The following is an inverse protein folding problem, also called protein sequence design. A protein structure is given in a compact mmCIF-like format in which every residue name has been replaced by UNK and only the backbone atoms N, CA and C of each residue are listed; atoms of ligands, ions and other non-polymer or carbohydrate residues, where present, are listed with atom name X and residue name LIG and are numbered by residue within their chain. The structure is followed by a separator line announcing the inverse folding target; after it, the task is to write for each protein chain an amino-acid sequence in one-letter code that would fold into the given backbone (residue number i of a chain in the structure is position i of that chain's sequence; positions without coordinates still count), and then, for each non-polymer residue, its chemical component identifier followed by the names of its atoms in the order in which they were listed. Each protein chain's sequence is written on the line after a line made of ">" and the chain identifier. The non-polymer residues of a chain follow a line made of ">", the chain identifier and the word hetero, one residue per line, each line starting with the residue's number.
data_IF_963910921617
#
_entry.id   IF_963910921617
#
_cell.length_a   1.000
_cell.length_b   1.000
_cell.length_c   1.000
_cell.angle_alpha   90.00
_cell.angle_beta   90.00
_cell.angle_gamma   90.00
#
_symmetry.space_group_name_H-M   'P 1'
#
loop_
_entity.id
_entity.type
_entity.pdbx_description
1 polymer ?
#
# COMPACT_ATOMS: atom_id res chain seq x y z
N UNK A 1 36.28 -15.69 14.17
CA UNK A 1 37.17 -15.10 14.84
C UNK A 1 36.15 -14.93 16.22
N UNK A 2 34.92 -15.02 16.49
CA UNK A 2 33.92 -15.26 17.36
C UNK A 2 33.96 -16.96 18.15
N UNK A 3 33.85 -17.80 17.47
CA UNK A 3 34.16 -18.87 17.61
C UNK A 3 35.21 -19.42 18.66
N UNK A 4 36.24 -19.13 18.34
CA UNK A 4 37.56 -19.43 18.98
C UNK A 4 37.29 -18.37 20.59
N UNK A 5 37.12 -17.59 21.03
CA UNK A 5 36.92 -17.65 21.99
C UNK A 5 35.90 -17.84 22.96
N UNK A 6 35.25 -18.39 22.24
CA UNK A 6 33.49 -19.17 22.86
C UNK A 6 34.01 -20.55 23.68
N UNK A 7 35.04 -21.29 22.56
CA UNK A 7 35.35 -22.63 23.14
C UNK A 7 35.97 -23.04 24.21
N UNK A 8 37.35 -21.86 24.62
CA UNK A 8 38.16 -21.99 25.78
C UNK A 8 37.35 -22.18 26.48
N UNK A 9 35.87 -21.07 27.01
CA UNK A 9 35.71 -21.92 27.94
C UNK A 9 34.52 -22.88 28.25
N UNK A 10 34.49 -23.62 27.52
CA UNK A 10 33.58 -24.86 27.20
C UNK A 10 34.70 -26.13 27.24
N UNK A 11 35.80 -25.89 27.23
CA UNK A 11 37.10 -26.64 27.42
C UNK A 11 37.71 -26.30 29.25
N UNK A 12 37.59 -25.24 29.68
CA UNK A 12 37.83 -25.35 31.26
C UNK A 12 36.44 -25.53 32.09
N UNK A 13 35.05 -25.19 31.39
CA UNK A 13 33.70 -25.63 32.46
C UNK A 13 34.18 -27.20 32.26
N UNK A 14 34.79 -28.25 30.98
CA UNK A 14 34.69 -29.74 30.82
C UNK A 14 35.57 -29.99 31.95
N UNK A 15 37.09 -29.29 31.89
CA UNK A 15 38.19 -29.64 32.85
C UNK A 15 37.53 -29.51 33.85
N UNK A 16 36.95 -28.69 34.99
CA UNK A 16 36.65 -28.52 36.14
C UNK A 16 35.77 -29.60 36.32
N UNK A 17 34.86 -29.82 35.37
CA UNK A 17 33.45 -31.01 35.27
C UNK A 17 34.56 -32.39 35.65
N UNK A 18 35.28 -32.46 35.38
CA UNK A 18 36.43 -33.80 34.94
C UNK A 18 37.26 -34.03 36.39
N UNK A 19 37.55 -32.84 36.83
CA UNK A 19 38.34 -32.73 38.20
C UNK A 19 37.49 -33.13 39.19
N UNK A 20 36.01 -32.41 39.13
CA UNK A 20 35.08 -33.20 40.31
C UNK A 20 34.98 -34.35 40.45
N UNK A 21 34.32 -35.06 38.72
CA UNK A 21 33.99 -36.42 38.45
C UNK A 21 34.71 -37.63 38.79
N UNK A 22 36.07 -36.96 38.61
CA UNK A 22 36.82 -38.26 38.62
C UNK A 22 37.11 -38.93 39.95
N UNK A 23 37.33 -38.05 41.05
CA UNK A 23 37.41 -38.27 42.43
C UNK A 23 36.10 -38.46 42.89
N UNK A 24 34.85 -38.42 42.60
CA UNK A 24 33.55 -38.41 43.24
C UNK A 24 33.37 -40.22 42.67
N UNK A 25 34.35 -40.32 41.78
CA UNK A 25 33.72 -42.08 41.20
C UNK A 25 34.45 -42.78 41.42
N UNK A 26 35.64 -41.86 41.78
CA UNK A 26 36.84 -43.19 43.07
C UNK A 26 36.47 -43.14 44.19
N UNK A 27 35.77 -42.65 44.85
CA UNK A 27 35.07 -42.20 46.42
C UNK A 27 33.85 -43.48 46.23
N UNK A 28 32.60 -43.04 45.22
CA UNK A 28 31.78 -43.91 45.34
C UNK A 28 30.99 -44.32 43.85
N UNK A 29 30.98 -45.67 44.04
CA UNK A 29 30.68 -45.94 42.72
C UNK A 29 29.20 -46.13 42.07
N UNK A 30 28.23 -45.16 42.81
CA UNK A 30 27.05 -44.97 42.64
C UNK A 30 26.91 -43.56 41.94
N UNK A 31 27.96 -42.64 41.79
CA UNK A 31 28.12 -41.25 41.10
C UNK A 31 27.51 -41.28 39.80
N UNK A 32 27.73 -42.78 39.06
CA UNK A 32 27.71 -43.14 37.53
C UNK A 32 26.32 -42.02 37.24
N UNK A 33 25.17 -41.54 38.24
CA UNK A 33 24.18 -41.22 38.18
C UNK A 33 24.10 -39.70 37.23
N UNK A 34 25.23 -39.33 37.59
CA UNK A 34 25.57 -37.77 37.28
C UNK A 34 25.81 -37.91 35.79
N UNK A 35 26.18 -38.63 35.21
CA UNK A 35 26.87 -38.83 34.13
C UNK A 35 25.42 -38.50 32.95
N UNK A 36 24.42 -38.85 33.14
CA UNK A 36 23.34 -37.77 32.87
C UNK A 36 23.13 -36.92 32.79
N UNK A 37 23.28 -35.92 33.78
CA UNK A 37 23.20 -34.40 33.47
C UNK A 37 25.20 -34.18 33.30
N UNK A 38 25.68 -34.77 33.21
CA UNK A 38 26.90 -34.16 32.72
C UNK A 38 27.47 -34.81 31.14
N UNK A 39 27.16 -35.59 30.54
CA UNK A 39 26.92 -35.94 28.75
C UNK A 39 26.48 -34.58 28.14
N UNK A 40 25.24 -34.42 28.40
CA UNK A 40 24.42 -33.28 27.52
C UNK A 40 25.27 -31.99 27.65
N UNK A 41 25.77 -31.49 28.74
CA UNK A 41 26.49 -30.32 29.22
C UNK A 41 27.55 -30.55 27.94
N UNK A 42 28.63 -31.52 27.15
CA UNK A 42 29.46 -31.74 27.36
C UNK A 42 29.08 -31.12 24.80
N UNK A 43 27.66 -31.61 24.78
CA UNK A 43 26.89 -31.09 23.52
C UNK A 43 26.50 -29.74 23.44
N UNK A 44 26.45 -28.83 24.94
CA UNK A 44 25.73 -27.32 24.81
C UNK A 44 27.09 -26.48 24.98
N UNK A 45 28.31 -27.06 25.29
CA UNK A 45 29.25 -26.25 25.55
C UNK A 45 30.34 -26.11 24.62
N UNK A 46 30.81 -27.66 23.46
CA UNK A 46 31.83 -28.15 22.61
C UNK A 46 31.22 -27.98 21.50
N UNK A 47 31.30 -28.20 20.17
CA UNK A 47 31.20 -28.84 18.65
C UNK A 47 31.00 -30.21 19.03
N UNK A 48 30.39 -30.75 18.35
CA UNK A 48 29.88 -32.47 18.13
C UNK A 48 31.11 -33.38 18.46
N UNK A 49 32.18 -33.08 17.91
CA UNK A 49 33.55 -33.92 17.95
C UNK A 49 34.07 -34.49 19.26
N UNK A 50 34.23 -33.08 19.50
CA UNK A 50 35.40 -33.41 21.23
C UNK A 50 34.35 -33.45 22.23
N UNK A 51 32.73 -33.17 21.86
CA UNK A 51 31.75 -33.41 22.71
C UNK A 51 32.01 -35.01 22.79
N UNK A 52 31.73 -35.66 21.74
CA UNK A 52 31.21 -37.08 21.49
C UNK A 52 33.04 -37.67 22.21
N UNK A 53 33.79 -37.45 21.97
CA UNK A 53 35.38 -37.94 23.03
C UNK A 53 35.09 -37.62 24.39
N UNK A 54 34.80 -36.06 24.86
CA UNK A 54 34.88 -35.99 26.18
C UNK A 54 33.32 -37.24 26.71
N UNK A 55 32.14 -37.43 26.25
CA UNK A 55 31.36 -38.41 26.70
C UNK A 55 31.69 -39.60 26.65
N UNK A 56 32.62 -40.23 26.03
CA UNK A 56 33.40 -41.39 25.50
C UNK A 56 34.19 -42.06 26.92
N UNK A 57 35.51 -40.58 26.95
CA UNK A 57 36.13 -40.55 28.20
C UNK A 57 35.63 -40.61 29.35
N UNK A 58 34.37 -39.80 29.95
CA UNK A 58 33.80 -39.51 31.21
C UNK A 58 32.67 -41.19 31.24
N UNK A 59 32.50 -41.82 31.00
CA UNK A 59 31.85 -43.10 30.58
C UNK A 59 33.27 -44.25 30.23
N UNK A 60 34.51 -44.02 30.20
CA UNK A 60 35.45 -45.44 30.26
C UNK A 60 36.04 -44.77 31.80
N UNK A 61 35.74 -43.74 32.14
CA UNK A 61 36.47 -43.79 33.42
C UNK A 61 36.08 -44.13 34.52
N UNK A 62 34.36 -44.07 34.45
CA UNK A 62 33.37 -44.96 35.09
C UNK A 62 33.94 -46.59 34.88
N UNK A 63 33.76 -47.10 33.75
CA UNK A 63 33.80 -48.40 33.58
C UNK A 63 35.12 -49.34 33.96
N UNK A 64 35.95 -47.97 33.44
CA UNK A 64 37.62 -48.44 33.78
C UNK A 64 37.90 -48.59 35.75
N UNK A 65 36.91 -47.96 36.44
CA UNK A 65 37.05 -47.84 38.25
C UNK A 65 36.60 -49.02 38.51
N UNK A 66 35.35 -49.58 37.91
CA UNK A 66 34.64 -50.74 37.89
C UNK A 66 35.09 -51.74 37.93
N UNK A 67 35.95 -52.14 36.68
CA UNK A 67 36.74 -52.70 36.29
C UNK A 67 37.85 -53.55 37.28
N UNK A 68 38.60 -52.29 37.70
CA UNK A 68 39.65 -52.34 38.21
C UNK A 68 38.74 -52.95 39.53
N UNK A 69 38.08 -52.99 40.23
CA UNK A 69 37.33 -53.08 41.52
C UNK A 69 36.57 -54.53 41.39
N UNK A 70 36.16 -54.83 39.92
CA UNK A 70 35.29 -56.43 40.17
C UNK A 70 35.96 -57.60 40.04
N UNK A 71 35.59 -58.26 40.90
CA UNK A 71 36.14 -59.65 41.04
C UNK A 71 35.42 -61.02 40.04
N UNK A 72 34.84 -60.01 39.20
CA UNK A 72 34.40 -61.65 38.34
C UNK A 72 34.37 -60.68 36.82
N UNK A 73 33.93 -60.95 35.28
CA UNK A 73 33.77 -60.22 34.36
C UNK A 73 32.23 -60.20 34.33
N UNK A 74 31.55 -60.98 34.86
CA UNK A 74 30.15 -60.79 34.78
C UNK A 74 29.49 -59.61 35.68
N UNK A 75 30.61 -59.12 36.61
CA UNK A 75 30.14 -57.62 37.41
C UNK A 75 30.32 -56.30 35.96
N UNK A 76 31.07 -56.27 34.99
CA UNK A 76 31.59 -55.34 34.20
C UNK A 76 31.06 -55.26 33.13
N UNK A 77 30.23 -56.23 32.45
CA UNK A 77 29.34 -56.85 31.12
C UNK A 77 27.94 -55.75 31.58
N UNK A 78 27.52 -55.62 32.71
CA UNK A 78 26.08 -55.01 32.15
C UNK A 78 26.52 -52.88 32.43
N UNK A 79 27.25 -53.11 33.04
CA UNK A 79 27.56 -51.17 32.67
C UNK A 79 28.71 -50.97 31.63
N UNK A 80 29.06 -51.93 31.16
CA UNK A 80 29.62 -51.07 29.39
C UNK A 80 28.68 -51.23 28.70
N UNK A 81 28.03 -52.13 28.78
CA UNK A 81 26.68 -52.19 27.52
C UNK A 81 26.12 -51.13 27.79
N UNK A 82 26.00 -50.54 28.93
CA UNK A 82 24.71 -49.28 28.98
C UNK A 82 25.57 -48.17 28.85
N UNK A 83 26.51 -48.29 29.21
CA UNK A 83 28.07 -47.15 28.95
C UNK A 83 28.29 -46.80 27.51
N UNK A 84 28.05 -47.91 26.49
CA UNK A 84 28.04 -47.91 25.15
C UNK A 84 26.73 -47.38 24.57
N UNK A 85 25.57 -47.66 25.37
CA UNK A 85 24.38 -47.31 24.81
C UNK A 85 24.10 -45.92 25.09
N UNK A 86 24.92 -45.50 26.21
CA UNK A 86 24.71 -44.04 26.73
C UNK A 86 25.58 -43.31 26.21
N UNK A 87 26.38 -43.28 25.35
CA UNK A 87 27.56 -42.90 24.49
C UNK A 87 26.54 -42.89 22.90
N UNK A 88 26.23 -43.92 22.70
CA UNK A 88 25.63 -43.77 21.22
C UNK A 88 24.30 -43.09 20.82
N UNK A 89 23.62 -42.77 22.55
CA UNK A 89 22.26 -42.27 22.46
C UNK A 89 22.28 -40.90 22.20
N UNK A 90 23.08 -40.29 23.54
CA UNK A 90 23.53 -38.72 23.70
C UNK A 90 24.07 -38.01 22.76
N UNK A 91 25.60 -38.87 22.32
CA UNK A 91 25.86 -38.71 20.93
C UNK A 91 24.80 -38.46 19.85
N UNK A 92 24.07 -39.41 19.73
CA UNK A 92 22.86 -38.88 18.51
C UNK A 92 22.35 -37.82 18.80
N UNK A 93 21.49 -37.87 20.12
CA UNK A 93 20.65 -36.16 20.45
C UNK A 93 21.27 -35.27 20.55
N UNK A 94 22.84 -35.41 20.67
CA UNK A 94 23.29 -34.34 21.14
C UNK A 94 24.04 -33.49 20.07
N UNK A 95 24.28 -34.41 18.42
CA UNK A 95 24.15 -33.96 17.07
C UNK A 95 23.43 -33.49 16.52
N UNK A 96 21.89 -34.47 16.76
CA UNK A 96 21.23 -33.68 15.89
C UNK A 96 20.53 -32.35 16.66
N UNK A 97 20.26 -32.10 18.16
CA UNK A 97 20.36 -31.09 18.72
C UNK A 97 21.49 -30.05 17.92
N UNK A 98 22.49 -30.29 17.80
CA UNK A 98 23.38 -28.90 17.23
C UNK A 98 22.76 -28.96 16.07
N UNK A 99 22.75 -29.99 15.07
CA UNK A 99 22.18 -29.22 13.65
C UNK A 99 21.21 -28.86 13.82
N UNK A 100 19.99 -29.45 14.45
CA UNK A 100 18.38 -28.76 14.21
C UNK A 100 18.77 -27.14 14.78
N UNK A 101 19.80 -26.67 15.33
CA UNK A 101 19.58 -25.20 15.74
C UNK A 101 20.39 -24.77 14.67
N UNK A 102 21.53 -25.12 14.66
CA UNK A 102 22.08 -24.53 13.10
C UNK A 102 21.59 -24.14 11.98
N UNK A 103 21.06 -25.17 11.33
CA UNK A 103 19.87 -25.46 10.43
C UNK A 103 18.54 -24.02 10.64
N UNK A 104 17.98 -24.10 12.10
CA UNK A 104 16.92 -23.31 12.12
C UNK A 104 17.31 -21.74 11.88
N UNK A 105 18.76 -21.32 13.23
CA UNK A 105 19.42 -20.23 12.22
C UNK A 105 19.52 -19.45 11.24
N UNK A 106 20.34 -20.94 10.23
CA UNK A 106 20.54 -20.27 9.09
C UNK A 106 18.95 -20.01 7.92
N UNK A 107 18.07 -20.66 8.40
CA UNK A 107 16.60 -20.45 7.71
C UNK A 107 15.90 -19.35 8.70
N UNK A 108 16.74 -18.96 9.60
CA UNK A 108 15.44 -17.37 10.14
C UNK A 108 16.14 -16.63 9.07
N UNK A 109 17.91 -16.24 9.15
CA UNK A 109 18.99 -15.76 8.45
C UNK A 109 18.43 -15.65 6.87
N UNK A 110 17.68 -16.45 6.10
CA UNK A 110 17.43 -16.80 4.79
C UNK A 110 16.53 -16.00 4.79
N UNK A 111 15.09 -16.27 5.63
CA UNK A 111 13.68 -15.60 6.18
C UNK A 111 13.98 -14.18 6.60
N UNK A 112 14.77 -13.39 7.00
CA UNK A 112 15.18 -12.10 6.83
C UNK A 112 15.69 -12.18 5.86
N UNK A 113 16.69 -12.19 5.35
CA UNK A 113 17.16 -11.62 3.67
C UNK A 113 15.87 -11.67 2.82
N UNK A 114 15.39 -12.29 2.75
CA UNK A 114 13.80 -12.70 1.22
C UNK A 114 13.04 -11.42 1.71
N UNK A 115 13.06 -11.41 3.36
CA UNK A 115 12.10 -10.24 3.36
C UNK A 115 12.72 -9.16 2.87
N UNK A 116 13.38 -8.87 3.97
CA UNK A 116 14.51 -7.67 3.27
C UNK A 116 14.78 -7.15 1.78
N UNK A 117 14.57 -8.50 1.08
CA UNK A 117 14.81 -8.01 -0.74
C UNK A 117 13.12 -8.07 -1.31
N UNK A 118 12.02 -8.58 -0.65
CA UNK A 118 10.50 -8.16 -0.86
C UNK A 118 10.79 -6.75 -0.67
N UNK A 119 10.84 -6.04 1.06
CA UNK A 119 10.31 -5.06 0.76
C UNK A 119 11.28 -3.69 -0.08
N UNK A 120 12.43 -3.92 -0.32
CA UNK A 120 13.39 -3.15 -1.63
C UNK A 120 12.65 -3.67 -2.79
N UNK A 121 12.57 -4.28 -2.98
CA UNK A 121 11.23 -4.65 -4.54
C UNK A 121 9.84 -4.04 -4.80
N UNK A 122 9.61 -4.33 -3.45
CA UNK A 122 7.84 -3.17 -3.33
C UNK A 122 8.08 -1.82 -3.09
N UNK A 123 9.02 -1.26 -2.41
CA UNK A 123 9.62 0.11 -2.08
C UNK A 123 9.94 0.93 -3.86
N UNK A 124 10.94 0.09 -4.81
CA UNK A 124 11.43 0.08 -5.70
C UNK A 124 10.18 0.27 -6.83
N UNK A 125 9.18 -0.86 -6.83
CA UNK A 125 7.90 -1.27 -7.46
C UNK A 125 6.97 0.34 -7.29
N UNK A 126 6.94 0.59 -6.24
CA UNK A 126 5.98 1.82 -5.84
C UNK A 126 6.78 3.03 -6.10
N UNK A 127 7.85 2.98 -6.02
CA UNK A 127 8.94 4.47 -7.09
C UNK A 127 8.27 4.68 -8.38
N UNK A 128 8.68 3.62 -8.96
CA UNK A 128 8.13 3.13 -10.41
C UNK A 128 7.17 3.64 -11.04
N UNK A 129 6.19 3.29 -9.92
CA UNK A 129 4.70 3.46 -10.39
C UNK A 129 4.02 4.75 -10.20
N UNK A 130 4.89 5.12 -9.26
CA UNK A 130 4.59 6.48 -9.38
C UNK A 130 5.34 7.45 -10.49
N UNK A 131 6.61 7.21 -10.87
CA UNK A 131 6.66 7.68 -11.98
C UNK A 131 6.23 7.80 -13.37
N UNK A 132 6.07 6.04 -13.02
CA UNK A 132 5.07 5.75 -15.11
C UNK A 132 3.87 6.84 -14.72
N UNK A 133 2.73 6.94 -13.48
CA UNK A 133 1.69 7.34 -13.10
C UNK A 133 2.28 9.28 -13.53
N UNK A 134 3.21 9.74 -13.16
CA UNK A 134 3.88 11.08 -13.62
C UNK A 134 4.18 11.17 -15.37
N UNK A 135 4.62 9.97 -15.77
CA UNK A 135 4.67 10.28 -17.17
C UNK A 135 3.80 9.98 -17.80
N UNK A 136 2.34 9.23 -17.72
CA UNK A 136 1.48 9.20 -18.14
C UNK A 136 0.33 10.30 -17.98
N UNK A 137 0.35 10.96 -16.59
CA UNK A 137 -0.47 12.33 -16.95
C UNK A 137 0.57 13.83 -17.47
N UNK A 138 1.64 13.66 -17.22
CA UNK A 138 2.46 14.55 -18.38
C UNK A 138 1.83 14.39 -19.75
N UNK A 139 2.29 13.53 -20.17
CA UNK A 139 1.35 12.99 -21.60
C UNK A 139 0.10 13.59 -21.68
N UNK A 140 -0.91 13.52 -21.09
CA UNK A 140 -2.33 13.37 -20.84
C UNK A 140 -2.43 14.99 -21.08
N UNK A 141 -2.00 15.77 -20.25
CA UNK A 141 -1.77 17.22 -19.94
C UNK A 141 -1.16 17.49 -21.03
N UNK A 142 0.04 17.35 -21.88
CA UNK A 142 0.27 17.99 -22.93
C UNK A 142 -0.63 17.33 -24.04
N UNK A 143 -1.43 16.40 -24.26
CA UNK A 143 -2.71 16.20 -25.49
C UNK A 143 -3.25 17.57 -25.28
N UNK A 144 -3.65 17.42 -24.09
CA UNK A 144 -5.11 18.40 -23.64
C UNK A 144 -4.68 19.80 -23.80
N UNK A 145 -3.46 20.51 -23.74
CA UNK A 145 -3.00 21.36 -24.01
C UNK A 145 -2.99 21.36 -25.34
N UNK A 146 -2.47 20.68 -25.78
CA UNK A 146 -2.08 20.68 -27.30
C UNK A 146 -3.28 20.95 -28.01
N UNK A 147 -4.59 20.40 -27.74
CA UNK A 147 -5.82 20.35 -28.31
C UNK A 147 -6.57 21.25 -27.77
N UNK A 148 -6.72 21.92 -26.75
CA UNK A 148 -7.32 23.37 -26.82
C UNK A 148 -6.70 24.60 -27.31
N UNK A 149 -5.13 24.54 -27.54
CA UNK A 149 -4.91 25.81 -28.17
C UNK A 149 -4.99 25.47 -29.68
N UNK A 150 -5.05 24.32 -29.92
CA UNK A 150 -5.40 24.31 -31.71
C UNK A 150 -6.78 24.78 -31.80
N UNK A 151 -7.63 24.20 -31.10
CA UNK A 151 -8.74 24.87 -31.17
C UNK A 151 -9.39 26.42 -31.34
N UNK A 152 -8.34 27.14 -30.14
CA UNK A 152 -8.15 28.41 -29.99
C UNK A 152 -7.22 28.71 -31.75
N UNK A 153 -6.39 28.21 -31.80
CA UNK A 153 -5.67 29.17 -33.38
C UNK A 153 -6.26 29.00 -33.95
N UNK A 154 -7.32 27.91 -34.33
CA UNK A 154 -8.87 27.66 -35.73
C UNK A 154 -9.51 28.39 -35.36
N UNK A 155 -10.02 28.63 -34.36
CA UNK A 155 -11.19 29.97 -34.15
C UNK A 155 -10.90 31.27 -34.28
N UNK A 156 -9.55 31.49 -34.14
CA UNK A 156 -8.78 33.01 -34.69
C UNK A 156 -8.43 33.22 -35.93
N UNK A 157 -8.15 31.74 -36.58
CA UNK A 157 -8.02 31.85 -38.22
C UNK A 157 -9.23 31.91 -39.14
N UNK A 158 -10.42 31.49 -38.21
CA UNK A 158 -11.62 31.62 -39.21
C UNK A 158 -12.48 32.99 -38.90
N UNK A 159 -11.64 33.85 -37.58
CA UNK A 159 -12.29 35.02 -37.45
C UNK A 159 -11.83 35.75 -38.05
N UNK A 160 -9.83 35.80 -38.37
CA UNK A 160 -9.37 36.70 -39.70
C UNK A 160 -10.08 36.42 -40.63
N UNK A 161 -10.36 35.15 -41.20
CA UNK A 161 -11.51 34.63 -42.73
C UNK A 161 -12.50 35.78 -42.90
N UNK A 162 -13.07 36.14 -41.57
CA UNK A 162 -14.59 36.26 -42.10
C UNK A 162 -14.27 38.20 -41.43
N UNK A 163 -13.50 38.33 -41.28
CA UNK A 163 -13.12 40.24 -40.66
C UNK A 163 -13.71 41.17 -41.84
N UNK A 164 -13.66 40.92 -43.15
CA UNK A 164 -14.55 41.79 -44.03
C UNK A 164 -15.63 41.72 -44.87
N UNK A 165 -16.19 40.34 -44.78
CA UNK A 165 -17.69 39.59 -44.64
C UNK A 165 -18.43 39.53 -44.04
N UNK A 166 -18.25 39.11 -42.43
CA UNK A 166 -19.29 39.23 -41.37
C UNK A 166 -18.60 38.98 -40.04
N UNK A 167 -19.13 40.81 -39.34
CA UNK A 167 -18.62 40.96 -38.56
C UNK A 167 -19.46 40.34 -37.32
N UNK A 168 -20.31 39.75 -37.30
CA UNK A 168 -20.96 38.96 -36.46
C UNK A 168 -20.43 37.93 -36.40
N UNK A 169 -19.75 37.29 -37.10
CA UNK A 169 -19.40 35.61 -37.41
C UNK A 169 -18.11 36.06 -36.56
N UNK A 170 -17.07 37.33 -37.08
CA UNK A 170 -16.06 37.34 -36.33
C UNK A 170 -16.43 37.38 -34.88
N UNK A 171 -16.97 38.27 -34.45
CA UNK A 171 -17.42 38.50 -32.65
C UNK A 171 -17.72 37.32 -32.20
N UNK A 172 -18.53 35.95 -32.90
CA UNK A 172 -18.55 34.63 -32.40
C UNK A 172 -17.77 33.83 -32.09
N UNK A 173 -17.07 33.70 -33.19
CA UNK A 173 -15.80 33.04 -33.39
C UNK A 173 -14.60 33.53 -32.73
N UNK A 174 -13.88 34.83 -31.86
CA UNK A 174 -13.63 35.73 -30.89
C UNK A 174 -14.04 35.16 -29.73
N UNK A 175 -15.59 34.99 -29.35
CA UNK A 175 -16.06 34.60 -28.09
C UNK A 175 -15.45 33.35 -27.28
N UNK A 176 -15.92 32.09 -29.07
CA UNK A 176 -15.45 30.80 -28.56
C UNK A 176 -14.40 30.54 -28.18
N UNK A 177 -12.73 31.70 -29.19
CA UNK A 177 -11.67 31.11 -28.72
C UNK A 177 -11.37 31.62 -27.22
N UNK A 178 -12.24 32.74 -26.65
CA UNK A 178 -11.79 33.09 -25.40
C UNK A 178 -12.73 31.65 -24.74
N UNK A 179 -13.69 31.38 -24.79
CA UNK A 179 -14.00 30.53 -23.82
C UNK A 179 -13.44 29.29 -23.93
N UNK A 180 -12.95 28.47 -25.18
CA UNK A 180 -11.86 27.59 -25.05
C UNK A 180 -10.75 28.02 -24.39
N UNK A 181 -10.42 28.46 -24.66
CA UNK A 181 -8.78 29.33 -24.03
C UNK A 181 -8.77 29.24 -22.53
N UNK A 182 -10.44 29.49 -22.32
CA UNK A 182 -10.50 29.86 -20.30
C UNK A 182 -10.80 28.52 -20.02
N UNK A 183 -11.61 27.63 -20.58
CA UNK A 183 -11.70 25.93 -19.88
C UNK A 183 -10.62 25.24 -19.94
N UNK A 184 -9.77 25.50 -21.19
CA UNK A 184 -8.19 24.46 -21.23
C UNK A 184 -7.22 25.49 -20.21
N UNK A 185 -7.79 26.54 -19.82
CA UNK A 185 -6.77 27.09 -18.77
C UNK A 185 -7.22 26.66 -17.50
N UNK A 186 -8.00 26.31 -17.02
CA UNK A 186 -9.08 25.65 -15.97
C UNK A 186 -9.18 24.04 -15.55
N UNK A 187 -8.98 23.44 -16.78
CA UNK A 187 -8.64 22.09 -16.96
C UNK A 187 -6.87 22.16 -16.38
N UNK A 188 -6.23 22.75 -17.04
CA UNK A 188 -4.65 22.72 -16.59
C UNK A 188 -4.06 22.88 -15.08
N UNK A 189 -5.12 23.62 -14.75
CA UNK A 189 -5.04 24.16 -13.13
C UNK A 189 -5.57 23.17 -12.21
N UNK A 190 -6.66 22.28 -12.98
CA UNK A 190 -7.08 21.82 -11.38
C UNK A 190 -6.26 20.33 -12.38
N UNK A 191 -5.48 20.20 -13.02
CA UNK A 191 -4.68 18.93 -13.43
C UNK A 191 -3.31 18.89 -12.52
N UNK A 192 -2.70 20.48 -12.43
CA UNK A 192 -1.39 21.08 -12.01
C UNK A 192 -2.23 21.04 -10.46
N UNK A 193 -3.18 21.04 -9.64
CA UNK A 193 -3.42 21.03 -8.55
C UNK A 193 -3.45 19.95 -7.61
N UNK A 194 -4.02 18.71 -8.19
CA UNK A 194 -4.03 17.35 -8.19
C UNK A 194 -2.29 16.65 -8.13
N UNK A 195 -1.35 17.60 -9.17
CA UNK A 195 -0.21 17.03 -8.99
C UNK A 195 0.72 17.17 -7.62
N UNK A 196 -0.17 18.30 -6.90
CA UNK A 196 0.91 18.86 -5.79
C UNK A 196 1.15 18.48 -4.46
N UNK A 197 1.71 17.78 -3.93
CA UNK A 197 1.86 17.10 -2.39
C UNK A 197 1.74 17.98 -1.43
N UNK A 198 0.75 17.90 -0.34
CA UNK A 198 0.51 18.70 0.50
C UNK A 198 -0.27 19.94 0.58
N UNK A 199 -1.46 20.08 0.01
CA UNK A 199 -2.52 21.03 0.08
C UNK A 199 -3.90 20.57 1.05
N UNK A 200 -3.12 20.49 2.28
CA UNK A 200 -4.09 20.95 3.30
C UNK A 200 -5.70 20.24 3.70
N UNK A 201 -5.74 19.92 4.96
CA UNK A 201 -6.95 19.73 5.78
C UNK A 201 -8.03 19.60 5.03
N UNK A 202 -8.45 19.64 4.24
CA UNK A 202 -10.16 19.77 3.32
C UNK A 202 -9.99 19.19 1.86
N UNK A 203 -10.74 18.21 1.62
CA UNK A 203 -10.53 17.50 0.46
C UNK A 203 -10.29 18.57 -0.55
N UNK A 204 -9.34 18.28 -1.07
CA UNK A 204 -9.02 19.35 -2.39
C UNK A 204 -10.28 19.43 -3.29
N UNK A 205 -11.05 18.18 -3.61
CA UNK A 205 -12.16 18.41 -4.20
C UNK A 205 -13.12 19.44 -4.11
N UNK A 206 -13.40 19.47 -2.60
CA UNK A 206 -14.51 20.21 -1.75
C UNK A 206 -13.95 21.48 -2.40
N UNK A 207 -13.02 21.80 -1.90
CA UNK A 207 -12.37 23.51 -2.26
C UNK A 207 -12.50 23.80 -3.70
N UNK A 208 -12.44 22.86 -4.80
CA UNK A 208 -12.73 23.22 -5.79
C UNK A 208 -13.87 23.34 -6.59
N UNK A 209 -14.26 22.44 -6.26
CA UNK A 209 -16.22 22.58 -6.26
C UNK A 209 -16.26 24.26 -5.65
N UNK A 210 -16.29 24.53 -4.14
CA UNK A 210 -16.37 25.80 -3.65
C UNK A 210 -15.69 26.79 -4.84
N UNK A 211 -14.51 27.32 -5.03
CA UNK A 211 -14.43 27.97 -5.91
C UNK A 211 -14.73 27.99 -7.30
N UNK A 212 -15.76 27.18 -8.02
CA UNK A 212 -15.82 26.36 -9.18
C UNK A 212 -17.22 27.59 -9.05
N UNK A 213 -17.88 27.04 -8.15
CA UNK A 213 -19.71 27.23 -7.60
C UNK A 213 -19.62 29.03 -7.08
N UNK A 214 -18.66 29.65 -6.23
CA UNK A 214 -17.97 30.80 -6.13
C UNK A 214 -18.16 32.04 -6.87
N UNK A 215 -17.20 31.02 -8.26
CA UNK A 215 -16.87 32.23 -9.79
C UNK A 215 -18.07 32.19 -10.47
N UNK A 216 -18.95 31.43 -10.59
CA UNK A 216 -19.82 30.92 -11.34
C UNK A 216 -21.11 32.30 -11.18
N UNK A 217 -20.96 31.55 -9.58
CA UNK A 217 -22.23 33.22 -8.86
C UNK A 217 -21.87 34.70 -9.18
N UNK A 218 -20.94 34.90 -9.10
CA UNK A 218 -20.39 36.22 -9.67
C UNK A 218 -20.27 36.48 -11.38
N UNK A 219 -20.13 35.34 -11.99
CA UNK A 219 -19.98 35.70 -13.84
C UNK A 219 -21.50 35.52 -14.44
N UNK A 220 -22.73 34.90 -13.16
CA UNK A 220 -23.89 35.16 -13.62
C UNK A 220 -25.03 36.01 -12.98
N UNK A 221 -24.40 36.11 -11.72
CA UNK A 221 -25.58 37.29 -10.94
C UNK A 221 -26.07 35.86 -10.00
N UNK A 222 -26.41 34.86 -10.53
CA UNK A 222 -26.84 34.06 -9.46
C UNK A 222 -26.55 33.35 -8.14
N UNK A 223 -27.94 33.18 -7.16
CA UNK A 223 -27.36 32.76 -5.82
C UNK A 223 -27.60 31.55 -5.94
N UNK A 224 -25.38 31.06 -6.16
CA UNK A 224 -24.47 30.04 -6.41
C UNK A 224 -24.01 29.49 -4.68
N UNK A 225 -24.17 28.41 -4.64
CA UNK A 225 -24.32 27.89 -2.91
C UNK A 225 -23.37 26.58 -3.02
N UNK A 226 -22.57 26.49 -2.66
CA UNK A 226 -21.76 25.17 -2.33
C UNK A 226 -21.61 24.37 -0.85
N UNK A 227 -21.92 23.11 -0.77
CA UNK A 227 -21.49 22.66 0.35
C UNK A 227 -21.79 21.22 0.60
N UNK A 228 -20.08 21.25 1.50
CA UNK A 228 -19.66 19.55 1.64
C UNK A 228 -20.12 19.01 2.83
N UNK A 229 -20.63 17.73 2.67
CA UNK A 229 -20.92 17.26 4.34
C UNK A 229 -20.69 15.68 4.64
N UNK A 230 -20.58 14.85 5.27
CA UNK A 230 -20.32 13.34 5.67
C UNK A 230 -18.82 13.57 6.49
N UNK A 231 -18.08 12.65 6.71
CA UNK A 231 -16.65 12.10 7.04
C UNK A 231 -16.00 12.41 6.04
N UNK A 232 -15.16 13.34 5.28
CA UNK A 232 -14.47 13.34 4.57
C UNK A 232 -13.51 12.04 4.51
N UNK A 233 -13.43 11.30 3.20
CA UNK A 233 -12.99 10.22 2.68
C UNK A 233 -11.63 10.77 1.72
N UNK A 234 -10.49 9.96 1.50
CA UNK A 234 -9.62 10.30 0.46
C UNK A 234 -10.24 9.70 -0.69
N UNK A 235 -10.37 10.36 -2.16
CA UNK A 235 -11.06 9.97 -3.32
C UNK A 235 -9.82 9.92 -4.29
N UNK A 236 -10.06 8.68 -5.41
CA UNK A 236 -8.92 8.34 -6.41
C UNK A 236 -9.15 9.34 -7.24
N UNK A 237 -7.93 9.79 -7.84
CA UNK A 237 -7.59 11.32 -8.66
C UNK A 237 -8.47 10.32 -9.97
N UNK A 238 -9.27 9.89 -10.67
CA UNK A 238 -9.96 9.78 -11.54
C UNK A 238 -11.77 9.94 -11.34
N UNK A 239 -12.02 9.53 -9.65
CA UNK A 239 -13.10 10.34 -8.73
C UNK A 239 -13.14 11.41 -8.79
N UNK A 240 -12.47 12.34 -8.59
CA UNK A 240 -12.08 13.95 -8.33
C UNK A 240 -12.10 14.81 -9.25
N UNK A 241 -11.74 14.13 -10.57
CA UNK A 241 -11.83 14.74 -11.93
C UNK A 241 -13.15 14.50 -12.69
N UNK A 242 -13.43 13.27 -12.63
CA UNK A 242 -15.38 13.22 -13.08
C UNK A 242 -16.36 13.86 -12.24
N UNK A 243 -16.43 13.76 -11.28
CA UNK A 243 -17.07 14.89 -10.27
C UNK A 243 -16.64 16.26 -10.50
N UNK A 244 -15.40 17.04 -10.61
CA UNK A 244 -15.44 18.08 -11.23
C UNK A 244 -16.08 18.71 -12.40
N UNK A 245 -15.70 17.61 -13.09
CA UNK A 245 -16.20 17.57 -14.84
C UNK A 245 -17.72 17.56 -14.55
N UNK A 246 -18.57 16.96 -14.36
CA UNK A 246 -20.07 16.88 -14.16
C UNK A 246 -20.16 18.11 -13.50
N UNK A 247 -19.82 18.48 -12.22
CA UNK A 247 -20.40 19.46 -11.67
C UNK A 247 -19.77 20.95 -13.06
N UNK A 248 -18.73 20.97 -13.59
CA UNK A 248 -18.66 22.30 -14.45
C UNK A 248 -19.13 22.18 -15.71
N UNK A 249 -20.25 21.11 -16.43
CA UNK A 249 -20.88 21.04 -17.61
C UNK A 249 -22.53 21.42 -16.83
N UNK A 250 -22.88 20.74 -15.45
CA UNK A 250 -23.70 21.19 -14.71
C UNK A 250 -24.12 22.81 -14.91
N UNK A 251 -23.32 22.94 -14.34
CA UNK A 251 -23.23 24.67 -14.31
C UNK A 251 -23.52 24.91 -15.94
N UNK A 252 -22.41 24.71 -16.92
CA UNK A 252 -22.50 25.30 -17.92
C UNK A 252 -23.99 24.94 -18.62
N UNK A 253 -24.89 23.66 -18.24
CA UNK A 253 -26.17 23.65 -18.57
C UNK A 253 -27.12 24.27 -17.79
N UNK A 254 -27.03 25.14 -16.90
CA UNK A 254 -27.88 26.11 -15.63
C UNK A 254 -27.37 27.68 -16.36
N UNK A 255 -26.48 27.94 -17.00
CA UNK A 255 -26.04 29.06 -17.64
C UNK A 255 -26.68 28.86 -18.89
N UNK A 256 -26.86 28.25 -20.01
CA UNK A 256 -26.99 27.86 -21.14
C UNK A 256 -28.52 28.00 -21.34
N UNK A 257 -29.18 27.16 -20.44
CA UNK A 257 -31.00 26.40 -20.31
C UNK A 257 -31.72 27.19 -19.40
N UNK A 258 -31.08 26.91 -18.18
CA UNK A 258 -31.98 26.73 -16.81
C UNK A 258 -33.25 28.29 -16.81
N UNK A 259 -31.95 29.10 -17.06
CA UNK A 259 -32.98 30.46 -16.62
C UNK A 259 -33.63 30.90 -15.07
N UNK A 260 -32.30 30.03 -14.34
CA UNK A 260 -32.50 29.64 -12.78
C UNK A 260 -32.63 30.81 -12.31
N UNK A 261 -32.62 30.88 -10.65
CA UNK A 261 -32.28 31.90 -9.64
C UNK A 261 -31.27 32.14 -8.96
N UNK A 262 -31.40 30.45 -8.68
CA UNK A 262 -29.96 29.99 -7.59
C UNK A 262 -29.82 28.92 -8.36
N UNK A 263 -28.47 28.11 -7.35
CA UNK A 263 -27.66 26.79 -8.18
C UNK A 263 -27.57 26.51 -6.76
N UNK A 264 -27.23 25.36 -6.13
CA UNK A 264 -26.96 24.33 -5.12
C UNK A 264 -25.93 22.79 -5.50
N UNK A 265 -24.58 23.17 -4.87
CA UNK A 265 -23.86 22.27 -5.67
C UNK A 265 -23.78 21.26 -3.74
N UNK A 266 -24.02 20.05 -3.69
CA UNK A 266 -23.65 19.49 -2.80
C UNK A 266 -22.76 18.43 -2.85
N UNK A 267 -22.31 17.80 -1.90
CA UNK A 267 -21.06 17.33 -2.55
C UNK A 267 -20.70 16.37 -1.06
N UNK A 268 -21.46 14.96 -0.69
CA UNK A 268 -21.95 14.10 0.75
C UNK A 268 -20.75 12.64 0.81
N UNK A 269 -20.24 12.83 1.61
CA UNK A 269 -19.10 11.57 1.64
C UNK A 269 -20.22 10.74 2.78
N UNK A 270 -21.09 9.24 1.72
CA UNK A 270 -21.06 8.11 2.45
C UNK A 270 -20.28 7.43 2.69
N UNK A 271 -20.60 6.15 3.84
CA UNK A 271 -19.98 4.82 3.87
C UNK A 271 -19.03 4.04 2.44
N UNK A 272 -19.94 3.97 1.93
CA UNK A 272 -19.41 3.17 0.38
C UNK A 272 -19.43 4.17 -0.79
N UNK A 273 -20.08 5.30 -0.94
CA UNK A 273 -20.01 6.07 -2.26
C UNK A 273 -20.21 7.29 -1.77
N UNK A 274 -19.79 8.43 -2.89
CA UNK A 274 -19.78 9.93 -2.79
C UNK A 274 -20.63 10.09 -3.69
N UNK A 275 -21.24 11.23 -2.97
CA UNK A 275 -22.51 11.67 -4.06
C UNK A 275 -22.21 13.30 -4.20
N UNK A 276 -22.39 13.67 -5.63
CA UNK A 276 -22.03 14.57 -6.06
C UNK A 276 -24.31 14.88 -6.53
N UNK A 277 -24.42 16.27 -5.93
CA UNK A 277 -25.70 16.82 -6.70
C UNK A 277 -25.51 18.23 -7.12
N UNK A 278 -26.01 18.70 -8.42
CA UNK A 278 -26.10 19.88 -8.58
C UNK A 278 -27.75 20.12 -9.00
N UNK A 279 -28.60 20.98 -8.36
CA UNK A 279 -29.98 21.53 -8.59
C UNK A 279 -29.66 22.80 -8.92
N UNK A 280 -30.46 23.32 -9.66
CA UNK A 280 -31.25 24.59 -9.59
C UNK A 280 -32.42 24.73 -9.85
N UNK A 281 -33.07 25.89 -9.80
CA UNK A 281 -34.97 26.33 -9.75
C UNK A 281 -35.17 26.79 -11.20
N UNK A 282 -34.32 26.62 -12.14
CA UNK A 282 -34.42 27.09 -13.44
C UNK A 282 -36.23 26.21 -13.93
N UNK A 283 -36.00 26.74 -15.18
CA UNK A 283 -37.35 26.19 -16.22
C UNK A 283 -37.17 24.55 -16.53
N UNK A 284 -36.57 23.85 -15.82
CA UNK A 284 -36.31 22.67 -16.28
C UNK A 284 -36.90 21.89 -17.43
N UNK A 285 -36.30 20.95 -17.92
CA UNK A 285 -37.10 20.33 -19.05
C UNK A 285 -38.18 19.31 -19.28
N UNK A 286 -38.61 18.65 -20.43
CA UNK A 286 -39.28 17.37 -20.06
C UNK A 286 -38.33 16.67 -20.79
N UNK A 287 -37.95 15.14 -19.63
CA UNK A 287 -37.11 14.26 -19.95
C UNK A 287 -37.38 13.50 -21.50
N UNK A 288 -38.68 13.11 -21.45
CA UNK A 288 -38.78 12.21 -22.75
C UNK A 288 -39.23 12.84 -24.11
N UNK A 289 -39.22 14.21 -24.16
CA UNK A 289 -38.52 15.25 -25.38
C UNK A 289 -37.50 15.28 -26.19
N UNK A 290 -36.53 15.76 -25.02
CA UNK A 290 -35.29 16.21 -24.71
C UNK A 290 -34.64 14.72 -24.73
N UNK A 291 -34.17 13.64 -25.86
CA UNK A 291 -32.99 12.70 -25.88
C UNK A 291 -32.03 13.43 -25.46
N UNK A 292 -31.46 12.01 -25.07
CA UNK A 292 -29.88 12.70 -24.22
C UNK A 292 -28.75 13.84 -25.28
N UNK A 293 -29.09 15.41 -24.35
CA UNK A 293 -28.32 16.26 -25.26
C UNK A 293 -26.46 15.71 -24.94
N UNK A 294 -25.77 16.13 -26.11
CA UNK A 294 -24.17 15.59 -26.00
C UNK A 294 -23.78 15.61 -24.55
N UNK A 295 -23.82 17.21 -24.09
CA UNK A 295 -23.61 17.42 -22.35
C UNK A 295 -23.66 16.19 -21.54
N UNK A 296 -25.02 15.59 -21.53
CA UNK A 296 -25.38 14.59 -20.54
C UNK A 296 -25.14 13.08 -21.07
N UNK A 297 -24.95 12.84 -22.20
CA UNK A 297 -24.74 11.65 -22.57
C UNK A 297 -22.96 11.75 -22.41
N UNK A 298 -22.21 12.39 -22.69
CA UNK A 298 -20.81 12.39 -22.29
C UNK A 298 -20.30 12.35 -20.57
N UNK A 299 -21.04 13.33 -20.20
CA UNK A 299 -21.17 13.18 -19.06
C UNK A 299 -21.77 12.01 -17.84
N UNK A 300 -22.41 11.16 -18.77
CA UNK A 300 -22.96 9.52 -18.31
C UNK A 300 -21.67 8.85 -18.90
N UNK A 301 -21.18 8.81 -19.54
CA UNK A 301 -20.11 8.00 -20.42
C UNK A 301 -18.94 8.10 -19.57
N UNK A 302 -18.17 9.40 -19.16
CA UNK A 302 -17.35 9.52 -18.53
C UNK A 302 -17.91 9.40 -16.52
N UNK A 303 -18.77 9.19 -16.35
CA UNK A 303 -19.19 8.75 -14.76
C UNK A 303 -19.11 7.28 -15.04
N UNK A 304 -19.69 6.72 -16.23
CA UNK A 304 -19.37 5.17 -15.79
C UNK A 304 -17.88 4.52 -15.99
N UNK A 305 -17.08 5.28 -16.35
CA UNK A 305 -14.96 5.30 -16.33
C UNK A 305 -14.96 5.10 -14.63
N UNK A 306 -15.83 5.58 -14.31
CA UNK A 306 -15.65 5.53 -12.25
C UNK A 306 -16.61 4.33 -11.49
N UNK A 307 -17.38 3.90 -12.49
CA UNK A 307 -18.42 2.77 -12.34
C UNK A 307 -19.15 3.20 -11.25
N UNK A 308 -19.49 4.92 -11.57
CA UNK A 308 -20.66 5.72 -11.07
C UNK A 308 -21.77 5.58 -11.66
N UNK A 309 -22.62 5.78 -11.50
CA UNK A 309 -24.12 6.45 -11.71
C UNK A 309 -24.58 8.06 -11.88
N UNK A 310 -25.02 8.17 -12.74
CA UNK A 310 -25.61 9.58 -13.20
C UNK A 310 -27.30 9.41 -13.82
N UNK A 311 -27.97 9.97 -12.48
CA UNK A 311 -29.33 10.28 -12.79
C UNK A 311 -29.78 11.79 -12.89
N UNK A 312 -31.10 12.25 -13.51
CA UNK A 312 -31.34 13.23 -13.98
C UNK A 312 -32.81 13.37 -13.74
N UNK A 313 -33.03 14.36 -12.49
CA UNK A 313 -34.97 14.84 -12.59
C UNK A 313 -34.93 16.24 -13.05
N UNK A 314 -35.83 16.10 -13.59
CA UNK A 314 -36.29 17.34 -14.51
C UNK A 314 -37.66 17.72 -14.98
N UNK A 315 -38.77 18.59 -14.15
CA UNK A 315 -39.57 19.02 -15.01
C UNK A 315 -39.73 20.58 -15.02
N UNK A 316 -40.83 20.62 -16.26
CA UNK A 316 -40.98 21.93 -16.95
C UNK A 316 -41.44 22.79 -15.53
N UNK A 317 -40.88 24.07 -15.33
CA UNK A 317 -41.16 24.88 -14.28
C UNK A 317 -40.31 24.32 -12.91
N UNK A 318 -40.24 23.27 -12.72
CA UNK A 318 -39.45 22.72 -11.42
C UNK A 318 -37.91 22.77 -10.86
N UNK A 319 -37.25 23.33 -12.46
CA UNK A 319 -35.64 23.12 -12.15
C UNK A 319 -35.22 21.82 -12.95
N UNK A 320 -34.14 21.68 -12.37
CA UNK A 320 -32.84 20.36 -12.81
C UNK A 320 -32.03 19.76 -11.57
N UNK A 321 -32.58 18.53 -11.30
CA UNK A 321 -31.22 17.54 -10.18
C UNK A 321 -30.92 16.86 -11.10
N UNK A 322 -29.07 17.25 -11.53
CA UNK A 322 -28.10 15.92 -11.12
C UNK A 322 -27.52 15.36 -10.37
N UNK A 323 -27.41 14.42 -10.25
CA UNK A 323 -26.88 13.62 -8.99
C UNK A 323 -26.00 12.27 -9.56
N UNK A 324 -24.57 12.49 -9.04
CA UNK A 324 -23.62 11.16 -9.66
C UNK A 324 -23.45 11.04 -8.44
N UNK A 325 -23.56 9.53 -8.48
CA UNK A 325 -22.97 8.92 -7.31
C UNK A 325 -21.87 7.92 -7.43
N UNK A 326 -20.44 7.70 -6.64
CA UNK A 326 -19.82 7.38 -7.20
C UNK A 326 -18.85 6.12 -6.00
N UNK A 327 -18.26 5.02 -6.03
CA UNK A 327 -18.28 3.77 -5.08
C UNK A 327 -16.73 4.42 -4.83
N UNK A 328 -16.32 4.21 -3.51
CA UNK A 328 -14.66 4.32 -3.71
C UNK A 328 -14.22 3.41 -3.96
N UNK A 329 -14.30 1.99 -4.29
CA UNK A 329 -13.65 1.12 -5.39
C UNK A 329 -14.51 0.82 -6.24
#
# INVERSE_FOLDING_TARGET
>A
MRDGIENWRGYVYLAGVVVLYVPAVLLSGSTSFLLFALCPQAFMVLPAAPAVVAVVLLNAVHVGVLAVRARDLAEVTAPLLIAALVVVVVSMIGIWSQRTVAESDRRAELIAELNRSRDEVARLSRQAGVTAERQRLAADIHDTVAQGLSSVVMLIQAADADLDRDPSSVRRHLGLAVDTARDSLAEVRALVAALTPGALTASPLAQALHRLVERFGRETGLAARCTAGGAIRPLGTSIEVVLLRATQEALANVRRHAAAGAVTVRLDHGPDTVVLQVVDDGAGFDQDDTGDGYGLAAMRARVAQVRGTLTVRSGAGEGTTIRVEVPYS
#
